data_IF_175383474322
#
_entry.id   IF_175383474322
#
_cell.length_a   1.000
_cell.length_b   1.000
_cell.length_c   1.000
_cell.angle_alpha   90.00
_cell.angle_beta   90.00
_cell.angle_gamma   90.00
#
_symmetry.space_group_name_H-M   'P 1'
#
loop_
_entity.id
_entity.type
_entity.pdbx_description
1 polymer ?
2 polymer ?
3 polymer ?
4 non-polymer ?
5 non-polymer ?
6 water ?
#
loop_
_entity_poly.entity_id
_entity_poly.type
_entity_poly.pdbx_seq_one_letter_code
_entity_poly.pdbx_strand_id
2 'polydeoxyribonucleotide' '(DA)(DT)(DG)(DG)(DG)(DT)(DC)(DC)(DT)' ?
3 'polydeoxyribonucleotide' '(DA)(DG)(DG)(DA)(DC)(DC)(DC)' ?
#
# COMPACT_ATOMS: atom_id res chain seq x y z
N UNK A 26 6.25 -16.48 20.73
CA UNK A 26 6.01 -15.30 21.61
C UNK A 26 5.04 -14.30 20.96
N UNK A 27 4.20 -13.67 21.79
CA UNK A 27 3.10 -12.85 21.26
C UNK A 27 3.61 -11.47 20.86
N UNK A 28 3.13 -10.97 19.72
CA UNK A 28 3.57 -9.68 19.28
C UNK A 28 2.47 -8.64 19.46
N UNK A 29 2.88 -7.38 19.39
CA UNK A 29 1.96 -6.25 19.29
C UNK A 29 2.35 -5.46 18.03
N UNK A 30 1.45 -5.46 17.04
CA UNK A 30 1.74 -4.90 15.73
C UNK A 30 0.74 -3.79 15.53
N UNK A 31 1.20 -2.68 14.95
CA UNK A 31 0.32 -1.60 14.52
C UNK A 31 0.35 -1.46 12.99
N UNK A 32 -0.82 -1.26 12.39
CA UNK A 32 -0.95 -0.89 10.98
C UNK A 32 -1.48 0.55 10.89
N UNK A 33 -0.77 1.43 10.15
CA UNK A 33 -1.15 2.81 10.06
C UNK A 33 -1.60 3.01 8.62
N UNK A 34 -2.76 3.61 8.43
CA UNK A 34 -3.34 3.72 7.10
C UNK A 34 -3.83 5.17 6.92
N UNK A 35 -3.17 5.95 6.07
CA UNK A 35 -3.55 7.38 5.96
C UNK A 35 -4.91 7.55 5.30
N UNK A 36 -5.71 8.50 5.77
CA UNK A 36 -6.99 8.85 5.14
C UNK A 36 -6.81 9.41 3.68
N UNK A 37 -7.59 8.92 2.73
CA UNK A 37 -7.60 9.43 1.34
C UNK A 37 -6.31 10.15 0.94
N UNK A 38 -5.21 9.39 0.93
CA UNK A 38 -3.88 9.98 0.96
C UNK A 38 -3.62 11.09 -0.08
N UNK A 39 -3.78 10.81 -1.38
CA UNK A 39 -3.46 11.82 -2.42
C UNK A 39 -4.30 13.08 -2.22
N UNK A 40 -5.57 12.88 -1.86
CA UNK A 40 -6.50 14.01 -1.66
C UNK A 40 -6.05 14.88 -0.48
N UNK A 41 -5.61 14.24 0.61
CA UNK A 41 -4.96 14.92 1.73
C UNK A 41 -3.77 15.76 1.33
N UNK A 42 -2.88 15.21 0.50
CA UNK A 42 -1.72 15.95 0.07
C UNK A 42 -2.15 17.17 -0.75
N UNK A 43 -3.15 17.01 -1.62
CA UNK A 43 -3.64 18.13 -2.48
C UNK A 43 -4.40 19.18 -1.69
N UNK A 44 -5.12 18.73 -0.65
CA UNK A 44 -5.83 19.63 0.25
C UNK A 44 -4.90 20.46 1.11
N UNK A 45 -3.82 19.83 1.56
CA UNK A 45 -2.75 20.57 2.24
C UNK A 45 -2.11 21.59 1.27
N UNK A 46 -1.87 21.19 0.02
CA UNK A 46 -1.26 22.10 -0.95
C UNK A 46 -2.18 23.25 -1.40
N UNK A 47 -3.49 23.04 -1.34
CA UNK A 47 -4.45 24.04 -1.79
C UNK A 47 -5.71 24.06 -0.91
N UNK A 48 -5.63 24.75 0.24
CA UNK A 48 -6.79 24.76 1.17
C UNK A 48 -8.05 25.46 0.64
N UNK A 49 -8.05 25.93 -0.60
CA UNK A 49 -9.30 26.37 -1.25
C UNK A 49 -10.18 25.15 -1.60
N UNK A 50 -9.56 23.97 -1.52
CA UNK A 50 -10.24 22.69 -1.79
C UNK A 50 -10.62 21.94 -0.51
N UNK A 51 -10.25 22.46 0.66
CA UNK A 51 -10.44 21.74 1.93
C UNK A 51 -11.89 21.55 2.36
N UNK A 52 -12.78 22.44 1.90
CA UNK A 52 -14.19 22.38 2.27
C UNK A 52 -15.07 21.98 1.08
N UNK A 53 -14.41 21.53 0.01
CA UNK A 53 -15.08 21.19 -1.26
C UNK A 53 -14.90 19.71 -1.60
N UNK A 54 -15.86 19.11 -2.32
CA UNK A 54 -15.65 17.74 -2.81
C UNK A 54 -14.47 17.70 -3.78
N UNK A 55 -13.48 16.87 -3.46
CA UNK A 55 -12.26 16.82 -4.28
C UNK A 55 -11.98 15.39 -4.74
N UNK A 56 -11.55 15.29 -5.99
CA UNK A 56 -11.09 14.03 -6.56
C UNK A 56 -9.75 14.24 -7.21
N UNK A 57 -8.90 13.22 -7.10
CA UNK A 57 -7.59 13.23 -7.70
C UNK A 57 -7.70 12.34 -8.93
N UNK A 58 -7.38 12.94 -10.08
CA UNK A 58 -7.58 12.32 -11.39
C UNK A 58 -6.27 11.81 -12.00
N UNK A 59 -6.31 10.59 -12.51
CA UNK A 59 -5.25 10.05 -13.34
C UNK A 59 -5.90 9.56 -14.63
N UNK A 60 -5.55 10.18 -15.74
CA UNK A 60 -6.20 9.92 -17.01
C UNK A 60 -7.71 10.10 -16.87
N UNK A 61 -8.48 9.04 -17.03
CA UNK A 61 -9.95 9.12 -17.00
C UNK A 61 -10.51 8.60 -15.66
N UNK A 62 -9.63 8.36 -14.70
CA UNK A 62 -10.04 7.78 -13.43
C UNK A 62 -9.91 8.74 -12.27
N UNK A 63 -10.89 8.70 -11.39
CA UNK A 63 -10.80 9.36 -10.09
C UNK A 63 -10.19 8.32 -9.17
N UNK A 64 -8.87 8.40 -8.95
CA UNK A 64 -8.23 7.34 -8.17
C UNK A 64 -8.52 7.39 -6.67
N UNK A 65 -8.79 8.59 -6.17
CA UNK A 65 -9.25 8.76 -4.79
C UNK A 65 -9.92 10.12 -4.65
N UNK A 66 -10.67 10.28 -3.57
CA UNK A 66 -11.41 11.50 -3.29
C UNK A 66 -11.47 11.68 -1.77
N UNK A 67 -11.69 12.92 -1.34
CA UNK A 67 -11.87 13.20 0.07
C UNK A 67 -13.25 12.70 0.59
N UNK A 68 -13.39 12.57 1.90
CA UNK A 68 -14.62 11.99 2.47
C UNK A 68 -15.86 12.85 2.15
N UNK A 69 -15.63 14.11 1.76
CA UNK A 69 -16.68 15.02 1.29
C UNK A 69 -17.29 14.62 -0.07
N UNK A 70 -16.47 14.05 -0.95
CA UNK A 70 -16.90 13.50 -2.22
C UNK A 70 -17.48 12.10 -2.04
N UNK A 71 -16.95 11.36 -1.05
CA UNK A 71 -17.47 10.03 -0.71
C UNK A 71 -18.92 10.09 -0.24
N UNK A 72 -19.26 11.15 0.49
CA UNK A 72 -20.64 11.41 0.94
C UNK A 72 -21.61 11.54 -0.23
N UNK A 73 -21.10 12.05 -1.35
CA UNK A 73 -21.88 12.32 -2.55
C UNK A 73 -21.87 11.17 -3.57
N UNK A 74 -21.44 9.99 -3.13
CA UNK A 74 -21.48 8.80 -3.99
C UNK A 74 -20.24 8.55 -4.82
N UNK A 75 -19.29 9.49 -4.84
CA UNK A 75 -18.01 9.28 -5.54
C UNK A 75 -17.21 8.16 -4.85
N UNK A 76 -16.75 7.20 -5.64
CA UNK A 76 -15.99 6.06 -5.13
C UNK A 76 -14.58 6.01 -5.73
N UNK A 77 -13.66 5.34 -5.00
CA UNK A 77 -12.27 5.19 -5.42
C UNK A 77 -12.22 4.39 -6.74
N UNK A 78 -11.38 4.84 -7.66
CA UNK A 78 -11.21 4.22 -9.00
C UNK A 78 -12.46 4.35 -9.89
N UNK A 79 -13.24 5.40 -9.65
CA UNK A 79 -14.47 5.65 -10.40
C UNK A 79 -14.20 6.46 -11.65
N UNK A 80 -14.75 5.99 -12.77
CA UNK A 80 -14.75 6.72 -14.03
C UNK A 80 -15.09 8.20 -13.82
N UNK A 81 -14.29 9.08 -14.40
CA UNK A 81 -14.49 10.53 -14.22
C UNK A 81 -15.87 10.98 -14.74
N UNK A 82 -16.41 10.25 -15.72
CA UNK A 82 -17.79 10.41 -16.19
C UNK A 82 -18.82 10.14 -15.10
N UNK A 83 -18.78 8.92 -14.56
CA UNK A 83 -19.70 8.46 -13.52
C UNK A 83 -19.59 9.30 -12.25
N UNK A 84 -18.36 9.72 -11.91
CA UNK A 84 -18.11 10.52 -10.72
C UNK A 84 -18.72 11.92 -10.79
N UNK A 85 -18.75 12.50 -11.99
CA UNK A 85 -19.33 13.83 -12.15
C UNK A 85 -20.83 13.80 -12.43
N UNK A 86 -21.35 12.65 -12.87
CA UNK A 86 -22.79 12.45 -13.02
C UNK A 86 -23.41 12.07 -11.67
N UNK A 87 -22.57 11.69 -10.72
CA UNK A 87 -22.97 11.49 -9.33
C UNK A 87 -22.79 12.77 -8.53
N UNK A 88 -21.68 13.48 -8.78
CA UNK A 88 -21.38 14.74 -8.10
C UNK A 88 -20.95 15.83 -9.12
N UNK A 89 -21.93 16.56 -9.71
CA UNK A 89 -21.67 17.60 -10.76
C UNK A 89 -20.85 18.81 -10.26
N UNK A 90 -20.76 18.81 -8.85
CA UNK A 90 -19.98 19.82 -8.14
C UNK A 90 -18.52 19.39 -7.88
N UNK A 91 -18.12 18.25 -8.42
CA UNK A 91 -16.80 17.66 -8.12
C UNK A 91 -15.61 18.45 -8.67
N UNK A 92 -14.69 18.84 -7.77
CA UNK A 92 -13.42 19.45 -8.15
C UNK A 92 -12.36 18.37 -8.43
N UNK A 93 -11.69 18.48 -9.58
CA UNK A 93 -10.69 17.49 -10.00
C UNK A 93 -9.29 18.10 -10.07
N UNK A 94 -8.31 17.41 -9.47
CA UNK A 94 -6.90 17.81 -9.56
C UNK A 94 -6.10 16.65 -10.17
N UNK A 95 -5.13 16.97 -11.03
CA UNK A 95 -4.37 15.92 -11.67
C UNK A 95 -3.31 15.27 -10.77
N UNK A 96 -3.41 13.96 -10.60
CA UNK A 96 -2.52 13.23 -9.69
C UNK A 96 -1.63 12.24 -10.40
N UNK A 97 -1.40 12.47 -11.69
CA UNK A 97 -0.56 11.58 -12.50
C UNK A 97 0.90 11.62 -12.04
N UNK A 98 1.41 12.80 -11.70
CA UNK A 98 2.79 12.95 -11.25
C UNK A 98 2.80 12.61 -9.75
N UNK A 99 3.41 11.46 -9.40
CA UNK A 99 3.43 11.00 -8.02
C UNK A 99 4.47 11.68 -7.13
N UNK A 100 5.31 12.55 -7.68
CA UNK A 100 6.39 13.21 -6.92
C UNK A 100 6.06 13.62 -5.46
N UNK A 101 5.06 14.47 -5.30
CA UNK A 101 4.69 15.00 -4.01
C UNK A 101 4.11 13.91 -3.08
N UNK A 102 3.33 12.97 -3.62
CA UNK A 102 2.78 11.91 -2.76
C UNK A 102 3.91 10.99 -2.26
N UNK A 103 4.84 10.67 -3.15
CA UNK A 103 5.98 9.80 -2.77
C UNK A 103 6.82 10.50 -1.66
N UNK A 104 7.10 11.78 -1.85
CA UNK A 104 7.83 12.58 -0.86
C UNK A 104 7.14 12.58 0.50
N UNK A 105 5.85 12.92 0.55
CA UNK A 105 5.15 12.80 1.84
C UNK A 105 5.12 11.38 2.43
N UNK A 106 4.99 10.39 1.55
CA UNK A 106 5.01 8.98 1.97
C UNK A 106 6.24 8.63 2.79
N UNK A 107 7.40 9.04 2.31
CA UNK A 107 8.63 8.76 3.01
C UNK A 107 8.76 9.60 4.27
N UNK A 108 8.21 10.81 4.29
CA UNK A 108 8.17 11.60 5.54
C UNK A 108 7.38 10.86 6.65
N UNK A 109 6.26 10.23 6.28
CA UNK A 109 5.53 9.41 7.25
C UNK A 109 6.35 8.20 7.73
N UNK A 110 6.92 7.43 6.80
CA UNK A 110 7.73 6.28 7.17
C UNK A 110 8.90 6.67 8.11
N UNK A 111 9.60 7.76 7.78
CA UNK A 111 10.71 8.25 8.61
C UNK A 111 10.25 8.64 10.02
N UNK A 112 9.10 9.28 10.11
CA UNK A 112 8.54 9.66 11.42
C UNK A 112 8.27 8.40 12.25
N UNK A 113 7.58 7.43 11.66
CA UNK A 113 7.36 6.13 12.34
C UNK A 113 8.63 5.41 12.76
N UNK A 114 9.67 5.44 11.92
CA UNK A 114 10.95 4.80 12.22
C UNK A 114 11.65 5.35 13.49
N UNK A 115 11.28 6.57 13.88
CA UNK A 115 11.72 7.20 15.11
C UNK A 115 11.12 6.58 16.38
N UNK A 116 9.92 6.02 16.27
CA UNK A 116 9.29 5.27 17.32
C UNK A 116 9.98 3.92 17.47
N UNK A 117 10.05 3.18 16.37
CA UNK A 117 10.72 1.91 16.33
C UNK A 117 11.25 1.76 14.93
N UNK A 118 12.51 1.29 14.80
CA UNK A 118 13.18 1.31 13.50
C UNK A 118 12.70 0.31 12.44
N UNK A 119 12.05 -0.76 12.85
CA UNK A 119 11.52 -1.78 11.93
C UNK A 119 10.12 -1.42 11.43
N UNK A 120 10.10 -0.71 10.31
CA UNK A 120 8.85 -0.22 9.70
C UNK A 120 8.81 -0.77 8.28
N UNK A 121 7.69 -1.42 8.00
CA UNK A 121 7.37 -2.03 6.72
C UNK A 121 6.34 -1.21 5.97
N UNK A 122 6.68 -0.76 4.78
CA UNK A 122 5.78 0.03 3.94
C UNK A 122 4.90 -0.93 3.15
N UNK A 123 3.64 -0.57 2.95
CA UNK A 123 2.75 -1.30 2.07
C UNK A 123 2.14 -0.22 1.15
N UNK A 124 2.63 -0.10 -0.06
CA UNK A 124 2.29 1.08 -0.96
C UNK A 124 2.75 2.41 -0.38
N UNK A 125 2.12 3.50 -0.79
CA UNK A 125 2.54 4.83 -0.37
C UNK A 125 1.89 5.28 0.91
N UNK A 126 0.84 4.61 1.33
CA UNK A 126 0.10 5.18 2.44
C UNK A 126 -0.19 4.26 3.62
N UNK A 127 0.43 3.07 3.62
CA UNK A 127 0.33 2.18 4.77
C UNK A 127 1.72 1.81 5.29
N UNK A 128 1.79 1.62 6.62
CA UNK A 128 3.00 1.14 7.29
C UNK A 128 2.64 0.16 8.40
N UNK A 129 3.51 -0.82 8.62
CA UNK A 129 3.37 -1.72 9.79
C UNK A 129 4.53 -1.40 10.71
N UNK A 130 4.31 -1.43 12.02
CA UNK A 130 5.43 -1.30 12.99
C UNK A 130 5.28 -2.41 14.02
N UNK A 131 6.39 -3.09 14.35
CA UNK A 131 6.32 -4.09 15.40
C UNK A 131 6.61 -3.32 16.69
N UNK A 132 5.61 -3.26 17.56
CA UNK A 132 5.72 -2.49 18.82
C UNK A 132 6.07 -3.32 20.05
N UNK A 133 6.32 -4.62 19.84
CA UNK A 133 6.59 -5.59 20.92
C UNK A 133 7.65 -5.14 21.94
N UNK A 134 8.83 -4.76 21.47
CA UNK A 134 9.90 -4.30 22.36
C UNK A 134 9.57 -2.98 23.06
N UNK A 135 9.02 -2.00 22.32
CA UNK A 135 8.55 -0.75 22.92
C UNK A 135 7.52 -0.97 24.03
N UNK A 136 6.56 -1.86 23.77
CA UNK A 136 5.54 -2.20 24.77
C UNK A 136 6.16 -2.77 26.05
N UNK A 137 7.03 -3.77 25.88
CA UNK A 137 7.74 -4.44 26.98
C UNK A 137 8.61 -3.47 27.77
N UNK A 138 9.22 -2.50 27.09
CA UNK A 138 10.02 -1.46 27.72
C UNK A 138 9.14 -0.55 28.58
N UNK A 139 8.01 -0.08 28.02
CA UNK A 139 7.07 0.74 28.79
C UNK A 139 6.51 -0.03 30.00
N UNK A 140 6.16 -1.30 29.82
CA UNK A 140 5.59 -2.09 30.92
C UNK A 140 6.60 -2.27 32.05
N UNK A 141 7.84 -2.57 31.67
CA UNK A 141 8.95 -2.74 32.62
C UNK A 141 9.18 -1.49 33.46
N UNK A 142 8.77 -0.33 32.95
CA UNK A 142 8.96 0.95 33.64
C UNK A 142 7.78 1.36 34.53
N UNK A 143 6.69 0.59 34.47
CA UNK A 143 5.52 0.81 35.31
C UNK A 143 5.64 0.13 36.66
N UNK A 144 5.49 0.91 37.73
CA UNK A 144 5.37 0.33 39.08
C UNK A 144 4.05 -0.44 39.20
N UNK A 145 4.10 -1.59 39.86
CA UNK A 145 2.94 -2.48 40.06
C UNK A 145 1.62 -1.76 40.40
N UNK A 146 1.75 -0.60 41.05
CA UNK A 146 0.62 0.26 41.43
C UNK A 146 -0.18 0.73 40.22
N UNK A 147 0.54 1.11 39.17
CA UNK A 147 -0.02 1.78 38.00
C UNK A 147 -0.40 0.84 36.84
N UNK A 148 -0.44 -0.46 37.10
CA UNK A 148 -0.87 -1.40 36.06
C UNK A 148 -2.35 -1.27 35.71
N UNK A 149 -3.10 -0.51 36.52
CA UNK A 149 -4.55 -0.63 36.40
C UNK A 149 -5.55 0.54 36.50
N UNK A 150 -5.20 1.83 36.53
CA UNK A 150 -4.34 2.63 35.66
C UNK A 150 -4.29 2.53 34.13
N UNK A 151 -3.92 1.37 33.58
CA UNK A 151 -3.74 1.27 32.10
C UNK A 151 -5.08 1.43 31.38
N UNK A 152 -5.12 2.31 30.38
CA UNK A 152 -6.36 2.57 29.64
C UNK A 152 -6.14 2.46 28.13
N UNK A 153 -7.21 2.11 27.41
CA UNK A 153 -7.20 2.07 25.97
C UNK A 153 -7.21 3.50 25.41
N UNK A 154 -6.52 3.69 24.28
CA UNK A 154 -6.74 4.83 23.45
C UNK A 154 -7.53 4.40 22.19
N UNK A 155 -8.68 5.00 21.96
CA UNK A 155 -9.48 4.70 20.77
C UNK A 155 -10.47 3.57 20.99
N UNK A 156 -10.89 2.94 19.90
CA UNK A 156 -11.95 1.92 19.94
C UNK A 156 -11.39 0.53 20.32
N UNK A 157 -12.17 -0.25 21.03
CA UNK A 157 -11.89 -1.69 21.24
C UNK A 157 -12.81 -2.43 20.28
N UNK A 158 -12.25 -3.31 19.44
CA UNK A 158 -13.02 -4.00 18.42
C UNK A 158 -14.14 -4.81 19.14
N UNK A 159 -15.35 -4.68 18.61
CA UNK A 159 -16.53 -5.45 19.04
C UNK A 159 -16.94 -5.02 20.46
N UNK A 160 -16.57 -3.81 20.89
CA UNK A 160 -16.86 -3.34 22.23
C UNK A 160 -16.53 -4.43 23.29
N UNK A 161 -15.45 -5.17 23.11
CA UNK A 161 -15.07 -6.18 24.06
C UNK A 161 -14.60 -5.67 25.43
N UNK A 162 -15.07 -6.34 26.50
CA UNK A 162 -14.63 -6.00 27.86
C UNK A 162 -13.14 -6.20 28.03
N UNK A 163 -12.46 -5.20 28.57
CA UNK A 163 -11.03 -5.33 28.90
C UNK A 163 -10.84 -6.08 30.23
N UNK A 164 -9.86 -7.00 30.28
CA UNK A 164 -9.51 -7.67 31.56
C UNK A 164 -8.08 -7.22 31.90
N UNK A 165 -7.94 -6.35 32.90
CA UNK A 165 -6.63 -5.71 33.23
C UNK A 165 -5.65 -6.72 33.91
N UNK A 166 -6.15 -7.90 34.22
CA UNK A 166 -5.27 -8.93 34.76
C UNK A 166 -4.80 -9.87 33.67
N UNK A 167 -5.27 -9.64 32.46
CA UNK A 167 -4.84 -10.46 31.34
C UNK A 167 -3.65 -9.74 30.70
N UNK A 168 -2.43 -10.30 30.83
CA UNK A 168 -1.24 -9.55 30.29
C UNK A 168 -1.33 -9.28 28.78
N UNK A 169 -2.02 -10.14 28.02
CA UNK A 169 -2.19 -9.83 26.57
C UNK A 169 -3.02 -8.59 26.36
N UNK A 170 -4.08 -8.43 27.17
CA UNK A 170 -4.91 -7.24 27.09
C UNK A 170 -4.08 -6.01 27.47
N UNK A 171 -3.31 -6.11 28.56
CA UNK A 171 -2.44 -4.98 28.97
C UNK A 171 -1.46 -4.56 27.84
N UNK A 172 -0.86 -5.54 27.18
CA UNK A 172 0.17 -5.20 26.14
C UNK A 172 -0.46 -4.54 24.92
N UNK A 173 -1.63 -5.05 24.51
CA UNK A 173 -2.42 -4.46 23.41
C UNK A 173 -2.90 -3.02 23.71
N UNK A 174 -3.30 -2.74 24.94
CA UNK A 174 -3.66 -1.37 25.34
C UNK A 174 -2.50 -0.39 25.30
N UNK A 175 -1.32 -0.84 25.76
CA UNK A 175 -0.09 -0.01 25.67
C UNK A 175 0.23 0.21 24.18
N UNK A 176 0.02 -0.81 23.35
CA UNK A 176 0.11 -0.65 21.87
C UNK A 176 -0.81 0.45 21.37
N UNK A 177 -2.05 0.46 21.85
CA UNK A 177 -3.03 1.52 21.44
C UNK A 177 -2.58 2.93 21.83
N UNK A 178 -1.93 3.04 22.99
CA UNK A 178 -1.34 4.31 23.46
C UNK A 178 -0.21 4.78 22.52
N UNK A 179 0.67 3.87 22.15
CA UNK A 179 1.74 4.16 21.17
C UNK A 179 1.15 4.56 19.82
N UNK A 180 0.17 3.80 19.36
CA UNK A 180 -0.52 4.15 18.11
C UNK A 180 -1.11 5.58 18.15
N UNK A 181 -1.70 5.99 19.29
CA UNK A 181 -2.26 7.35 19.37
C UNK A 181 -1.14 8.42 19.35
N UNK A 182 0.00 8.15 20.00
CA UNK A 182 1.18 9.04 19.93
C UNK A 182 1.69 9.17 18.48
N UNK A 183 1.73 8.06 17.76
CA UNK A 183 2.12 8.09 16.34
C UNK A 183 1.15 8.93 15.53
N UNK A 184 -0.16 8.71 15.68
CA UNK A 184 -1.11 9.53 14.91
C UNK A 184 -1.02 11.05 15.22
N UNK A 185 -0.84 11.35 16.49
CA UNK A 185 -0.62 12.73 16.96
C UNK A 185 0.59 13.43 16.37
N UNK A 186 1.69 12.68 16.32
CA UNK A 186 2.95 13.21 15.80
C UNK A 186 2.83 13.41 14.27
N UNK A 187 2.19 12.46 13.58
CA UNK A 187 1.89 12.61 12.13
C UNK A 187 1.05 13.84 11.87
N UNK A 188 0.04 14.05 12.73
CA UNK A 188 -0.74 15.31 12.61
C UNK A 188 0.07 16.57 12.96
N UNK A 189 0.69 16.57 14.14
CA UNK A 189 1.47 17.73 14.60
C UNK A 189 2.60 18.08 13.63
N UNK A 190 3.30 17.08 13.11
CA UNK A 190 4.59 17.36 12.38
C UNK A 190 4.44 17.39 10.88
N UNK A 191 3.46 16.65 10.36
CA UNK A 191 3.22 16.55 8.91
C UNK A 191 1.82 17.03 8.45
N UNK A 192 0.90 17.27 9.37
CA UNK A 192 -0.43 17.82 8.99
C UNK A 192 -1.40 16.72 8.48
N UNK A 193 -1.02 15.48 8.68
CA UNK A 193 -1.77 14.32 8.13
C UNK A 193 -2.55 13.56 9.16
N UNK A 194 -3.75 13.15 8.77
CA UNK A 194 -4.60 12.25 9.62
C UNK A 194 -4.60 10.84 9.04
N UNK A 195 -4.88 9.85 9.90
CA UNK A 195 -4.93 8.52 9.41
C UNK A 195 -5.52 7.62 10.44
N UNK A 196 -5.79 6.38 10.03
CA UNK A 196 -6.30 5.31 10.97
C UNK A 196 -5.19 4.40 11.48
N UNK A 197 -5.38 3.80 12.65
CA UNK A 197 -4.46 2.75 13.09
C UNK A 197 -5.21 1.53 13.64
N UNK A 198 -4.63 0.34 13.48
CA UNK A 198 -5.20 -0.87 14.05
C UNK A 198 -4.09 -1.54 14.82
N UNK A 199 -4.41 -2.01 16.03
CA UNK A 199 -3.40 -2.70 16.87
C UNK A 199 -3.88 -4.14 17.12
N UNK A 200 -3.03 -5.12 16.84
CA UNK A 200 -3.40 -6.52 17.06
C UNK A 200 -2.15 -7.39 17.18
N UNK A 201 -2.34 -8.72 17.22
CA UNK A 201 -1.27 -9.66 17.52
C UNK A 201 -0.42 -10.05 16.30
N UNK A 202 -0.87 -9.67 15.11
CA UNK A 202 -0.12 -9.95 13.88
C UNK A 202 -0.50 -8.96 12.76
N UNK A 203 0.18 -9.01 11.59
CA UNK A 203 -0.04 -7.97 10.57
C UNK A 203 -1.39 -8.07 9.92
N UNK A 204 -1.76 -9.29 9.57
CA UNK A 204 -3.09 -9.52 9.00
C UNK A 204 -4.21 -8.90 9.82
N UNK A 205 -4.23 -9.21 11.12
CA UNK A 205 -5.26 -8.74 12.01
C UNK A 205 -5.18 -7.22 12.30
N UNK A 206 -3.96 -6.67 12.36
CA UNK A 206 -3.81 -5.21 12.53
C UNK A 206 -4.35 -4.45 11.28
N UNK A 207 -4.06 -4.99 10.10
CA UNK A 207 -4.55 -4.38 8.87
C UNK A 207 -6.08 -4.53 8.76
N UNK A 208 -6.61 -5.70 9.10
CA UNK A 208 -8.08 -5.84 9.12
C UNK A 208 -8.74 -4.93 10.14
N UNK A 209 -8.15 -4.82 11.33
CA UNK A 209 -8.89 -4.05 12.37
C UNK A 209 -8.72 -2.49 12.18
N UNK A 210 -7.70 -2.06 11.47
CA UNK A 210 -7.40 -0.61 11.37
C UNK A 210 -8.48 0.15 10.61
N UNK A 211 -9.14 -0.56 9.70
CA UNK A 211 -10.19 0.09 8.93
C UNK A 211 -11.61 -0.02 9.53
N UNK A 212 -11.75 -0.50 10.76
CA UNK A 212 -13.10 -0.71 11.34
C UNK A 212 -13.82 0.62 11.59
N UNK A 213 -13.09 1.59 12.14
CA UNK A 213 -13.61 2.93 12.36
C UNK A 213 -12.75 3.87 11.53
N UNK A 214 -13.37 4.62 10.62
CA UNK A 214 -12.67 5.52 9.64
C UNK A 214 -13.59 6.72 9.38
N UNK A 215 -13.05 7.90 9.01
CA UNK A 215 -11.63 8.27 8.92
C UNK A 215 -11.04 8.69 10.29
N UNK A 216 -9.72 8.77 10.35
CA UNK A 216 -8.98 9.37 11.45
C UNK A 216 -9.36 8.83 12.83
N UNK A 217 -9.41 7.49 12.97
CA UNK A 217 -9.71 6.84 14.22
C UNK A 217 -8.84 5.63 14.37
N UNK A 218 -8.87 4.99 15.53
CA UNK A 218 -8.06 3.76 15.71
C UNK A 218 -8.79 2.73 16.49
N UNK A 219 -8.41 1.46 16.28
CA UNK A 219 -9.11 0.33 16.93
C UNK A 219 -8.08 -0.72 17.38
N UNK A 220 -8.33 -1.33 18.53
CA UNK A 220 -7.49 -2.41 19.00
C UNK A 220 -8.35 -3.71 19.01
N UNK A 221 -7.71 -4.80 18.60
CA UNK A 221 -8.29 -6.16 18.62
C UNK A 221 -7.77 -6.98 19.80
N UNK A 222 -8.66 -7.26 20.75
CA UNK A 222 -8.33 -8.22 21.81
C UNK A 222 -8.57 -9.64 21.28
N UNK A 223 -7.83 -10.63 21.81
CA UNK A 223 -7.74 -11.94 21.18
C UNK A 223 -9.10 -12.70 21.16
N UNK A 224 -9.96 -12.47 22.13
CA UNK A 224 -11.26 -13.22 22.11
C UNK A 224 -12.23 -12.79 21.03
N UNK A 225 -11.93 -11.65 20.40
CA UNK A 225 -12.76 -11.10 19.30
C UNK A 225 -12.19 -11.41 17.90
N UNK A 226 -11.11 -12.20 17.83
CA UNK A 226 -10.46 -12.44 16.53
C UNK A 226 -11.37 -13.22 15.58
N UNK A 227 -12.11 -14.21 16.10
CA UNK A 227 -13.04 -14.91 15.22
C UNK A 227 -14.12 -13.99 14.67
N UNK A 228 -14.61 -13.12 15.53
CA UNK A 228 -15.62 -12.19 15.13
C UNK A 228 -15.12 -11.29 13.97
N UNK A 229 -13.89 -10.79 14.08
CA UNK A 229 -13.28 -9.96 13.01
C UNK A 229 -13.16 -10.76 11.69
N UNK A 230 -12.63 -11.98 11.75
CA UNK A 230 -12.45 -12.71 10.48
C UNK A 230 -13.78 -13.13 9.83
N UNK A 231 -14.79 -13.47 10.64
CA UNK A 231 -16.09 -13.86 10.10
C UNK A 231 -16.93 -12.65 9.71
N UNK A 232 -16.54 -11.44 10.14
CA UNK A 232 -17.20 -10.20 9.66
C UNK A 232 -16.95 -9.93 8.15
N UNK A 233 -15.93 -10.54 7.56
CA UNK A 233 -15.63 -10.38 6.11
C UNK A 233 -16.70 -11.08 5.28
N UNK A 234 -17.06 -10.51 4.14
CA UNK A 234 -18.13 -11.08 3.33
C UNK A 234 -17.66 -11.72 2.04
N UNK A 235 -16.41 -11.43 1.66
CA UNK A 235 -15.81 -11.86 0.39
C UNK A 235 -14.41 -12.33 0.73
N UNK A 236 -14.04 -13.48 0.19
CA UNK A 236 -12.74 -14.11 0.44
C UNK A 236 -11.56 -13.21 -0.05
N UNK A 237 -11.82 -12.43 -1.10
CA UNK A 237 -10.80 -11.49 -1.62
C UNK A 237 -10.57 -10.35 -0.62
N UNK A 238 -11.46 -10.19 0.38
CA UNK A 238 -11.17 -9.21 1.44
C UNK A 238 -9.99 -9.58 2.34
N UNK A 239 -9.59 -10.84 2.36
CA UNK A 239 -8.35 -11.09 3.08
C UNK A 239 -7.06 -10.68 2.30
N UNK A 240 -6.23 -9.81 2.91
CA UNK A 240 -4.97 -9.37 2.30
C UNK A 240 -4.12 -10.59 2.02
N UNK A 241 -3.82 -10.83 0.75
CA UNK A 241 -2.96 -11.91 0.32
C UNK A 241 -3.75 -12.81 -0.60
N UNK A 242 -5.08 -12.69 -0.56
CA UNK A 242 -5.91 -13.38 -1.51
C UNK A 242 -6.39 -12.35 -2.53
N UNK A 243 -5.85 -12.45 -3.74
CA UNK A 243 -6.13 -11.44 -4.73
C UNK A 243 -7.05 -11.93 -5.83
N UNK A 244 -7.07 -11.17 -6.92
CA UNK A 244 -7.99 -11.42 -8.03
C UNK A 244 -7.98 -12.86 -8.55
N UNK A 245 -6.80 -13.36 -8.94
CA UNK A 245 -6.75 -14.69 -9.53
C UNK A 245 -7.01 -15.79 -8.48
N UNK A 246 -6.53 -15.62 -7.26
CA UNK A 246 -6.73 -16.66 -6.25
C UNK A 246 -8.22 -16.76 -5.84
N UNK A 247 -8.89 -15.61 -5.75
CA UNK A 247 -10.31 -15.58 -5.42
C UNK A 247 -11.12 -16.23 -6.56
N UNK A 248 -10.70 -16.02 -7.83
CA UNK A 248 -11.37 -16.68 -8.96
C UNK A 248 -11.27 -18.20 -8.85
N UNK A 249 -10.07 -18.70 -8.55
CA UNK A 249 -9.82 -20.12 -8.27
C UNK A 249 -10.74 -20.68 -7.18
N UNK A 250 -10.75 -20.02 -6.01
CA UNK A 250 -11.58 -20.46 -4.86
C UNK A 250 -13.06 -20.54 -5.20
N UNK A 251 -13.56 -19.50 -5.87
CA UNK A 251 -14.93 -19.46 -6.35
C UNK A 251 -15.28 -20.63 -7.30
N UNK A 252 -14.37 -20.94 -8.21
CA UNK A 252 -14.50 -22.11 -9.05
C UNK A 252 -14.64 -23.39 -8.21
N UNK A 253 -14.10 -23.39 -7.00
CA UNK A 253 -14.16 -24.58 -6.13
C UNK A 253 -15.34 -24.62 -5.13
N UNK A 254 -16.22 -23.62 -5.21
CA UNK A 254 -17.39 -23.49 -4.30
C UNK A 254 -17.09 -22.80 -2.98
N UNK A 255 -15.89 -22.24 -2.85
CA UNK A 255 -15.43 -21.55 -1.66
C UNK A 255 -15.78 -20.06 -1.73
N UNK A 256 -16.72 -19.65 -0.91
CA UNK A 256 -17.16 -18.24 -0.93
C UNK A 256 -16.92 -17.45 0.36
N UNK A 257 -17.17 -18.05 1.50
CA UNK A 257 -17.02 -17.35 2.77
C UNK A 257 -15.71 -17.72 3.39
N UNK A 258 -15.35 -16.96 4.43
CA UNK A 258 -14.17 -17.27 5.21
C UNK A 258 -14.26 -18.70 5.80
N UNK A 259 -15.43 -19.05 6.39
CA UNK A 259 -15.66 -20.40 6.91
C UNK A 259 -15.54 -21.52 5.88
N UNK A 260 -16.06 -21.31 4.67
CA UNK A 260 -15.85 -22.25 3.54
C UNK A 260 -14.35 -22.58 3.37
N UNK A 261 -13.52 -21.54 3.33
CA UNK A 261 -12.07 -21.73 3.19
C UNK A 261 -11.46 -22.41 4.40
N UNK A 262 -11.83 -22.02 5.62
CA UNK A 262 -11.31 -22.65 6.83
C UNK A 262 -11.57 -24.14 6.77
N UNK A 263 -12.77 -24.53 6.36
CA UNK A 263 -13.19 -25.93 6.41
C UNK A 263 -12.98 -26.74 5.11
N UNK A 264 -12.42 -26.15 4.07
CA UNK A 264 -12.23 -26.86 2.80
C UNK A 264 -11.03 -27.84 2.94
N UNK A 265 -11.08 -28.97 2.22
CA UNK A 265 -10.00 -29.99 2.26
C UNK A 265 -8.62 -29.42 1.87
N UNK A 266 -7.62 -29.52 2.78
CA UNK A 266 -6.26 -28.99 2.50
C UNK A 266 -5.62 -29.71 1.34
N UNK A 267 -5.97 -30.98 1.20
CA UNK A 267 -5.33 -31.81 0.21
C UNK A 267 -5.83 -31.41 -1.18
N UNK A 268 -7.12 -31.12 -1.30
CA UNK A 268 -7.68 -30.63 -2.57
C UNK A 268 -7.14 -29.21 -2.88
N UNK A 269 -7.18 -28.35 -1.87
CA UNK A 269 -6.66 -27.00 -2.00
C UNK A 269 -5.17 -26.99 -2.46
N UNK A 270 -4.32 -27.79 -1.82
CA UNK A 270 -2.91 -27.93 -2.25
C UNK A 270 -2.77 -28.36 -3.71
N UNK A 271 -3.58 -29.34 -4.12
CA UNK A 271 -3.57 -29.83 -5.50
C UNK A 271 -3.93 -28.74 -6.50
N UNK A 272 -4.88 -27.87 -6.13
CA UNK A 272 -5.38 -26.86 -7.04
C UNK A 272 -4.51 -25.61 -7.09
N UNK A 273 -4.02 -25.20 -5.93
CA UNK A 273 -3.27 -23.94 -5.82
C UNK A 273 -1.77 -24.12 -5.58
N UNK A 274 -1.33 -25.37 -5.43
CA UNK A 274 0.02 -25.63 -4.99
C UNK A 274 0.17 -25.46 -3.48
N UNK A 275 1.12 -26.22 -2.93
CA UNK A 275 1.39 -26.27 -1.51
C UNK A 275 1.60 -24.91 -0.82
N UNK A 276 2.34 -23.98 -1.46
CA UNK A 276 2.68 -22.70 -0.82
C UNK A 276 1.46 -21.81 -0.58
N UNK A 277 0.69 -21.62 -1.64
CA UNK A 277 -0.42 -20.70 -1.62
C UNK A 277 -1.55 -21.30 -0.75
N UNK A 278 -1.86 -22.57 -0.99
CA UNK A 278 -2.90 -23.30 -0.19
C UNK A 278 -2.68 -23.19 1.31
N UNK A 279 -1.46 -23.55 1.76
CA UNK A 279 -1.10 -23.54 3.17
C UNK A 279 -1.14 -22.14 3.76
N UNK A 280 -0.60 -21.15 3.03
CA UNK A 280 -0.60 -19.75 3.46
C UNK A 280 -2.03 -19.23 3.60
N UNK A 281 -2.83 -19.33 2.55
CA UNK A 281 -4.21 -18.75 2.60
C UNK A 281 -5.17 -19.44 3.57
N UNK A 282 -4.99 -20.75 3.77
CA UNK A 282 -5.87 -21.42 4.73
C UNK A 282 -5.55 -20.95 6.16
N UNK A 283 -4.27 -20.71 6.44
CA UNK A 283 -3.87 -20.09 7.74
C UNK A 283 -4.49 -18.72 7.89
N UNK A 284 -4.41 -17.92 6.83
CA UNK A 284 -4.96 -16.56 6.83
C UNK A 284 -6.47 -16.56 7.13
N UNK A 285 -7.17 -17.53 6.54
CA UNK A 285 -8.60 -17.75 6.84
C UNK A 285 -8.97 -17.94 8.31
N UNK A 286 -8.06 -18.49 9.12
CA UNK A 286 -8.22 -18.63 10.58
C UNK A 286 -7.68 -17.42 11.38
N UNK A 287 -7.20 -16.40 10.68
CA UNK A 287 -6.65 -15.20 11.32
C UNK A 287 -5.19 -15.37 11.77
N UNK A 288 -4.54 -16.45 11.29
CA UNK A 288 -3.19 -16.83 11.70
C UNK A 288 -2.21 -16.31 10.67
N UNK A 289 -1.17 -15.62 11.13
CA UNK A 289 -0.22 -15.00 10.23
C UNK A 289 1.07 -14.76 10.99
N UNK A 290 2.07 -15.60 10.77
CA UNK A 290 3.30 -15.46 11.53
C UNK A 290 4.37 -14.62 10.83
N UNK A 291 4.00 -13.94 9.75
CA UNK A 291 5.00 -13.19 8.99
C UNK A 291 5.56 -11.98 9.77
N UNK A 292 6.89 -11.80 9.72
CA UNK A 292 7.51 -10.71 10.45
C UNK A 292 7.24 -9.37 9.80
N UNK A 293 7.27 -8.33 10.61
CA UNK A 293 7.36 -6.97 10.08
C UNK A 293 8.80 -6.82 9.57
N UNK A 294 8.96 -6.45 8.31
CA UNK A 294 10.30 -6.34 7.62
C UNK A 294 10.69 -4.89 7.53
N UNK A 295 11.94 -4.54 7.78
CA UNK A 295 12.37 -3.14 7.58
C UNK A 295 12.47 -2.87 6.07
N UNK A 296 11.58 -2.02 5.53
CA UNK A 296 11.61 -1.69 4.07
C UNK A 296 12.89 -0.94 3.65
N UNK A 297 13.27 0.07 4.42
CA UNK A 297 14.48 0.83 4.14
C UNK A 297 14.28 1.63 2.84
N UNK A 298 15.37 1.91 2.12
CA UNK A 298 15.27 2.59 0.83
C UNK A 298 14.66 1.65 -0.24
N UNK A 299 14.05 2.24 -1.29
CA UNK A 299 13.32 1.39 -2.27
C UNK A 299 14.25 0.46 -3.09
N UNK A 300 13.69 -0.67 -3.57
CA UNK A 300 14.42 -1.65 -4.38
C UNK A 300 14.45 -1.31 -5.89
N UNK A 301 13.52 -0.44 -6.31
CA UNK A 301 13.41 0.00 -7.71
C UNK A 301 12.78 1.40 -7.77
N UNK A 302 12.96 2.09 -8.88
CA UNK A 302 12.09 3.23 -9.12
C UNK A 302 11.81 3.38 -10.59
N UNK A 303 10.52 3.57 -10.87
CA UNK A 303 9.99 3.54 -12.23
C UNK A 303 9.09 4.74 -12.59
N UNK A 304 8.98 5.06 -13.88
CA UNK A 304 8.08 6.12 -14.36
C UNK A 304 7.24 5.44 -15.45
N UNK A 305 5.94 5.71 -15.47
CA UNK A 305 5.01 5.10 -16.41
C UNK A 305 4.22 6.18 -17.15
N UNK A 306 3.84 5.87 -18.38
CA UNK A 306 2.72 6.60 -19.00
C UNK A 306 1.89 5.68 -19.88
N UNK A 307 0.57 5.87 -19.80
CA UNK A 307 -0.40 5.13 -20.59
C UNK A 307 -1.07 6.07 -21.62
N UNK A 308 -1.52 5.49 -22.73
CA UNK A 308 -2.07 6.27 -23.82
C UNK A 308 -2.95 5.39 -24.71
N UNK A 309 -3.72 6.05 -25.59
CA UNK A 309 -4.63 5.36 -26.50
C UNK A 309 -3.86 4.59 -27.56
N UNK A 310 -2.84 5.23 -28.14
CA UNK A 310 -2.01 4.58 -29.17
C UNK A 310 -0.59 5.14 -29.29
N UNK A 311 0.40 4.24 -29.27
CA UNK A 311 1.71 4.54 -29.83
C UNK A 311 1.92 3.60 -31.02
N UNK A 312 2.04 4.17 -32.21
CA UNK A 312 2.13 3.45 -33.46
C UNK A 312 3.44 3.73 -34.20
N UNK A 313 4.43 4.24 -33.48
CA UNK A 313 5.63 4.77 -34.15
C UNK A 313 6.88 4.70 -33.28
N UNK A 314 8.01 4.28 -33.87
CA UNK A 314 9.30 4.27 -33.16
C UNK A 314 9.77 5.71 -32.82
N UNK A 315 9.46 6.64 -33.73
CA UNK A 315 9.75 8.10 -33.56
C UNK A 315 9.02 8.69 -32.36
N UNK A 316 7.73 8.24 -32.18
CA UNK A 316 6.92 8.64 -31.03
C UNK A 316 7.38 7.93 -29.75
N UNK A 317 7.70 6.63 -29.89
CA UNK A 317 8.12 5.80 -28.75
C UNK A 317 9.42 6.31 -28.12
N UNK A 318 10.36 6.71 -28.97
CA UNK A 318 11.65 7.27 -28.51
C UNK A 318 11.38 8.54 -27.63
N UNK A 319 10.42 9.39 -28.09
CA UNK A 319 10.06 10.66 -27.38
C UNK A 319 9.49 10.35 -25.99
N UNK A 320 8.55 9.40 -26.00
CA UNK A 320 7.89 8.89 -24.82
C UNK A 320 8.90 8.40 -23.77
N UNK A 321 9.75 7.44 -24.19
CA UNK A 321 10.79 6.82 -23.35
C UNK A 321 11.76 7.86 -22.79
N UNK A 322 12.17 8.81 -23.64
CA UNK A 322 13.00 9.92 -23.21
C UNK A 322 12.41 10.72 -22.05
N UNK A 323 11.12 11.09 -22.16
CA UNK A 323 10.49 11.88 -21.09
C UNK A 323 10.53 11.10 -19.78
N UNK A 324 10.28 9.79 -19.87
CA UNK A 324 10.28 8.92 -18.67
C UNK A 324 11.71 8.91 -18.12
N UNK A 325 12.69 8.78 -19.02
CA UNK A 325 14.10 8.81 -18.63
C UNK A 325 14.52 10.08 -17.91
N UNK A 326 14.11 11.24 -18.47
CA UNK A 326 14.44 12.51 -17.83
C UNK A 326 13.91 12.59 -16.39
N UNK A 327 12.66 12.17 -16.15
CA UNK A 327 12.09 12.10 -14.80
C UNK A 327 12.90 11.19 -13.87
N UNK A 328 13.26 10.00 -14.37
CA UNK A 328 13.96 9.04 -13.53
C UNK A 328 15.37 9.51 -13.21
N UNK A 329 16.04 10.14 -14.16
CA UNK A 329 17.40 10.62 -13.94
C UNK A 329 17.43 11.69 -12.85
N UNK A 330 16.39 12.53 -12.81
CA UNK A 330 16.24 13.48 -11.70
C UNK A 330 16.06 12.76 -10.34
N UNK A 331 15.27 11.70 -10.33
CA UNK A 331 15.05 10.91 -9.11
C UNK A 331 16.33 10.22 -8.61
N UNK A 332 17.12 9.72 -9.57
CA UNK A 332 18.42 9.08 -9.35
C UNK A 332 19.36 9.93 -8.50
N UNK A 333 19.46 11.21 -8.86
CA UNK A 333 20.40 12.13 -8.25
C UNK A 333 20.06 12.38 -6.78
N UNK A 337 22.92 6.36 -4.14
CA UNK A 337 22.85 5.00 -4.67
C UNK A 337 22.61 5.01 -6.18
N UNK A 338 23.20 4.03 -6.87
CA UNK A 338 23.06 3.95 -8.33
C UNK A 338 22.48 2.60 -8.81
N UNK A 339 21.56 2.66 -9.79
CA UNK A 339 20.96 1.47 -10.40
C UNK A 339 21.94 0.75 -11.31
N UNK A 340 21.92 -0.58 -11.26
CA UNK A 340 22.82 -1.39 -12.08
C UNK A 340 22.03 -2.14 -13.14
N UNK A 341 20.71 -2.03 -13.11
CA UNK A 341 19.86 -2.62 -14.16
C UNK A 341 18.82 -1.62 -14.63
N UNK A 342 18.52 -1.68 -15.92
CA UNK A 342 17.42 -0.91 -16.50
C UNK A 342 16.46 -1.83 -17.23
N UNK A 343 15.17 -1.57 -17.12
CA UNK A 343 14.21 -2.37 -17.88
C UNK A 343 13.15 -1.53 -18.52
N UNK A 344 12.64 -2.04 -19.62
CA UNK A 344 11.60 -1.38 -20.34
C UNK A 344 10.39 -2.28 -20.40
N UNK A 345 9.25 -1.70 -20.08
CA UNK A 345 7.97 -2.41 -20.04
C UNK A 345 7.05 -1.79 -21.09
N UNK A 346 6.42 -2.66 -21.90
CA UNK A 346 5.36 -2.22 -22.79
C UNK A 346 4.04 -2.93 -22.48
N UNK A 347 2.94 -2.38 -23.00
CA UNK A 347 1.66 -3.07 -23.06
C UNK A 347 1.08 -2.81 -24.46
N UNK A 348 0.83 -3.88 -25.19
CA UNK A 348 0.25 -3.79 -26.53
C UNK A 348 -1.27 -3.97 -26.49
N UNK A 349 -1.93 -3.68 -27.62
CA UNK A 349 -3.40 -3.78 -27.79
C UNK A 349 -4.04 -2.40 -28.00
N UNK A 356 -0.61 -9.03 -19.75
CA UNK A 356 -0.57 -8.10 -20.88
C UNK A 356 0.79 -7.44 -21.06
N UNK A 357 1.49 -7.26 -19.94
CA UNK A 357 2.80 -6.57 -19.93
C UNK A 357 3.91 -7.45 -20.51
N UNK A 358 4.80 -6.82 -21.27
CA UNK A 358 6.08 -7.44 -21.67
C UNK A 358 7.23 -6.55 -21.23
N UNK A 359 8.38 -7.17 -20.94
CA UNK A 359 9.54 -6.42 -20.50
C UNK A 359 10.89 -6.96 -21.03
N UNK A 360 11.84 -6.05 -21.17
CA UNK A 360 13.22 -6.40 -21.49
C UNK A 360 14.11 -5.60 -20.56
N UNK A 361 15.11 -6.25 -20.00
CA UNK A 361 16.08 -5.57 -19.14
C UNK A 361 17.51 -5.99 -19.52
N UNK A 362 18.48 -5.22 -19.02
CA UNK A 362 19.90 -5.48 -19.22
C UNK A 362 20.71 -4.66 -18.20
N UNK A 363 21.97 -5.02 -17.94
CA UNK A 363 22.75 -4.16 -17.04
C UNK A 363 22.96 -2.72 -17.58
N UNK A 364 23.38 -1.81 -16.71
CA UNK A 364 23.76 -0.45 -17.10
C UNK A 364 25.29 -0.44 -17.15
N UNK A 365 25.87 -0.10 -18.32
CA UNK A 365 27.34 -0.07 -18.47
C UNK A 365 28.02 0.74 -17.38
N UNK A 366 29.18 0.25 -16.94
CA UNK A 366 29.95 0.88 -15.86
C UNK A 366 30.20 2.38 -16.05
N UNK A 367 30.66 2.76 -17.26
CA UNK A 367 30.94 4.16 -17.59
C UNK A 367 29.68 5.03 -17.50
N UNK A 368 28.53 4.43 -17.79
CA UNK A 368 27.21 5.10 -17.66
C UNK A 368 26.81 5.28 -16.18
N UNK A 369 27.11 4.28 -15.34
CA UNK A 369 27.00 4.46 -13.88
C UNK A 369 28.21 5.29 -13.40
N UNK A 370 28.04 6.61 -13.43
CA UNK A 370 29.11 7.58 -13.11
C UNK A 370 28.54 8.96 -13.41
N UNK A 371 27.87 9.54 -12.41
CA UNK A 371 27.06 10.75 -12.60
C UNK A 371 27.73 11.97 -11.93
N UNK A 378 26.71 13.87 -20.47
CA UNK A 378 25.51 13.51 -21.29
C UNK A 378 25.21 12.04 -21.20
N UNK A 379 24.47 11.64 -20.12
CA UNK A 379 24.11 10.29 -20.00
C UNK A 379 22.92 9.79 -20.91
N UNK A 380 22.16 10.84 -21.34
CA UNK A 380 20.91 10.69 -22.07
C UNK A 380 21.02 9.86 -23.40
N UNK A 381 22.00 10.17 -24.29
CA UNK A 381 22.14 9.53 -25.63
C UNK A 381 22.55 8.09 -25.59
N UNK A 382 23.52 7.67 -24.72
CA UNK A 382 23.76 6.26 -24.61
C UNK A 382 22.68 5.49 -23.86
N UNK A 383 21.90 6.08 -22.92
CA UNK A 383 20.85 5.36 -22.23
C UNK A 383 19.67 5.16 -23.18
N UNK A 384 19.29 6.23 -23.98
CA UNK A 384 18.13 6.09 -24.95
C UNK A 384 18.47 5.01 -26.00
N UNK A 385 19.79 4.96 -26.30
CA UNK A 385 20.31 3.95 -27.24
C UNK A 385 20.10 2.54 -26.68
N UNK A 386 20.57 2.36 -25.38
CA UNK A 386 20.27 1.10 -24.66
C UNK A 386 18.77 0.77 -24.74
N UNK A 387 17.92 1.73 -24.35
CA UNK A 387 16.47 1.51 -24.27
C UNK A 387 15.75 1.26 -25.60
N UNK A 388 16.19 1.92 -26.69
CA UNK A 388 15.62 1.62 -28.01
C UNK A 388 15.99 0.22 -28.51
N UNK A 389 17.21 -0.22 -28.16
CA UNK A 389 17.64 -1.58 -28.48
C UNK A 389 16.72 -2.60 -27.78
N UNK A 390 16.47 -2.39 -26.48
CA UNK A 390 15.47 -3.16 -25.72
C UNK A 390 14.07 -3.09 -26.37
N UNK A 391 13.66 -1.86 -26.73
CA UNK A 391 12.41 -1.65 -27.46
C UNK A 391 12.37 -2.45 -28.76
N UNK A 392 13.42 -2.33 -29.59
CA UNK A 392 13.48 -3.03 -30.88
C UNK A 392 13.45 -4.55 -30.73
N UNK A 393 13.95 -5.05 -29.60
CA UNK A 393 14.01 -6.50 -29.34
C UNK A 393 12.63 -7.10 -29.12
N UNK A 394 11.74 -6.26 -28.59
CA UNK A 394 10.41 -6.63 -28.16
C UNK A 394 9.37 -6.26 -29.20
N UNK A 395 9.60 -5.15 -29.88
CA UNK A 395 8.67 -4.64 -30.87
C UNK A 395 9.27 -4.75 -32.27
N UNK A 396 8.56 -5.45 -33.15
CA UNK A 396 8.92 -5.53 -34.57
C UNK A 396 8.48 -4.24 -35.26
N UNK A 397 9.47 -3.36 -35.51
CA UNK A 397 9.18 -2.01 -36.01
C UNK A 397 8.97 -1.95 -37.52
N UNK A 398 9.38 -3.00 -38.23
CA UNK A 398 9.13 -3.14 -39.67
C UNK A 398 7.69 -3.61 -39.94
N UNK A 399 7.02 -4.09 -38.88
CA UNK A 399 5.61 -4.47 -38.94
C UNK A 399 4.79 -3.51 -38.06
N UNK A 400 3.53 -3.21 -38.46
CA UNK A 400 2.66 -2.37 -37.62
C UNK A 400 2.63 -2.80 -36.15
N UNK A 401 2.53 -1.84 -35.24
CA UNK A 401 2.35 -2.12 -33.80
C UNK A 401 1.46 -1.09 -33.10
N UNK A 402 0.91 -1.49 -31.96
CA UNK A 402 -0.01 -0.63 -31.19
C UNK A 402 0.18 -0.74 -29.68
N UNK A 403 0.93 0.20 -29.11
CA UNK A 403 1.17 0.25 -27.66
C UNK A 403 0.20 1.14 -26.89
N UNK A 404 -0.10 0.75 -25.65
CA UNK A 404 -0.96 1.52 -24.76
C UNK A 404 -0.29 1.84 -23.41
N UNK A 405 0.97 1.42 -23.27
CA UNK A 405 1.78 1.73 -22.08
C UNK A 405 3.27 1.61 -22.37
N UNK A 406 4.00 2.58 -21.85
CA UNK A 406 5.46 2.55 -21.78
C UNK A 406 5.89 2.85 -20.35
N UNK A 407 6.84 2.06 -19.86
CA UNK A 407 7.38 2.20 -18.52
C UNK A 407 8.87 1.92 -18.51
N UNK A 408 9.62 2.77 -17.81
CA UNK A 408 11.07 2.53 -17.70
C UNK A 408 11.29 2.31 -16.22
N UNK A 409 12.08 1.30 -15.88
CA UNK A 409 12.44 1.05 -14.49
C UNK A 409 13.95 0.97 -14.29
N UNK A 410 14.43 1.66 -13.25
CA UNK A 410 15.76 1.41 -12.71
C UNK A 410 15.68 0.44 -11.51
N UNK A 411 16.41 -0.68 -11.57
CA UNK A 411 16.56 -1.60 -10.42
C UNK A 411 17.99 -1.96 -10.12
N UNK A 412 18.15 -2.96 -9.24
CA UNK A 412 19.45 -3.49 -8.85
C UNK A 412 20.40 -2.40 -8.34
N UNK A 413 19.87 -1.60 -7.40
CA UNK A 413 20.62 -0.52 -6.76
C UNK A 413 21.73 -1.03 -5.85
N UNK A 414 22.88 -0.38 -5.95
CA UNK A 414 24.04 -0.73 -5.15
C UNK A 414 24.50 0.48 -4.32
#
# INVERSE_FOLDING_TARGET
MELADVGAAASSQGVHDQVLPTPNASSRVIVHVDLDCFYAQVEMISNPELKDKPLGVQQKYLVVTCNYEARKLGVKKLMNVRDAKEKCPQLVLVNGEDLTRYREMSYKVTELLEEFSPVVERLGFDENFVDLTEMVEKRLQQLQSDELSAVTVSGHVYNNQSINLLDVLHIRLLVGSQIAAEMREAMYNQLGLTGCAGVASNKLLAKLVSGVFKPNQQTVLLPESCQHLIHSLNHIKEIPGIGYKTAKCLEALGINSVRDLQTFSPKILEKELGISVAQRIQKLSFGEDNSPVILSGPPQSFSEEDSFKKCSSEVEAKNKIEELLASLLNRVCQDGRKPHTVRLIIRRYSSEKHYGRESRQCPIPSHVIQKLGTGNYDVMTPMVDILMKLFRNMVNVKMPFHLTLLSVCFCNLKALNTAK
#
